data_IF_130773076530
#
_entry.id   IF_130773076530
#
_cell.length_a   1.000
_cell.length_b   1.000
_cell.length_c   1.000
_cell.angle_alpha   90.00
_cell.angle_beta   90.00
_cell.angle_gamma   90.00
#
_symmetry.space_group_name_H-M   'P 1'
#
loop_
_entity.id
_entity.type
_entity.pdbx_description
1 polymer ?
#
# COMPACT_ATOMS: atom_id res chain seq x y z
N UNK A 1 4.62 -13.10 9.54
CA UNK A 1 2.91 -12.28 9.88
C UNK A 1 2.09 -11.12 9.37
N UNK A 2 3.29 -10.14 9.06
CA UNK A 2 3.05 -8.86 8.96
C UNK A 2 1.85 -9.41 6.68
N UNK A 3 2.81 -10.56 5.93
CA UNK A 3 2.02 -10.76 4.89
C UNK A 3 0.34 -11.49 4.69
N UNK A 4 -0.26 -11.89 6.31
CA UNK A 4 -1.71 -12.67 5.85
C UNK A 4 -2.21 -11.12 6.27
N UNK A 5 -1.98 -10.24 6.80
CA UNK A 5 -2.49 -8.53 7.04
C UNK A 5 -2.40 -7.70 5.75
N UNK A 6 -1.96 -7.84 4.97
CA UNK A 6 -1.61 -7.13 3.94
C UNK A 6 -2.50 -7.71 2.74
N UNK A 7 -2.64 -8.99 2.41
CA UNK A 7 -3.42 -9.60 2.02
C UNK A 7 -4.76 -9.51 2.32
N UNK A 8 -5.17 -9.60 3.64
CA UNK A 8 -6.86 -9.34 4.32
C UNK A 8 -6.98 -7.88 3.97
N UNK A 9 -6.31 -6.98 4.21
CA UNK A 9 -6.87 -5.35 3.80
C UNK A 9 -7.10 -5.54 2.41
N UNK A 10 -6.11 -5.78 1.23
CA UNK A 10 -6.27 -5.84 0.29
C UNK A 10 -7.45 -6.40 -0.65
N UNK A 11 -7.39 -7.67 -0.33
CA UNK A 11 -8.84 -8.80 -0.40
C UNK A 11 -10.00 -7.86 0.07
N UNK A 12 -10.24 -7.65 0.81
CA UNK A 12 -11.47 -6.11 1.16
C UNK A 12 -11.86 -5.59 0.58
N UNK A 13 -10.72 -4.66 0.18
CA UNK A 13 -10.96 -3.11 -0.77
C UNK A 13 -10.80 -3.46 -2.33
N UNK A 14 -10.34 -4.64 -2.43
CA UNK A 14 -10.42 -5.16 -3.94
C UNK A 14 -10.47 -6.36 -4.60
N UNK A 15 -11.43 -7.49 -3.95
CA UNK A 15 -12.12 -8.47 -4.15
C UNK A 15 -11.66 -9.05 -5.23
N UNK A 16 -11.91 -8.76 -6.95
CA UNK A 16 -11.67 -8.90 -8.43
C UNK A 16 -10.38 -8.93 -8.64
N UNK A 17 -9.64 -8.43 -7.89
CA UNK A 17 -7.85 -8.12 -7.95
C UNK A 17 -7.18 -9.26 -7.70
N UNK A 18 -7.90 -9.92 -6.52
CA UNK A 18 -7.35 -11.13 -5.42
C UNK A 18 -6.00 -11.75 -6.41
N UNK A 19 -7.04 -12.79 -7.28
CA UNK A 19 -5.92 -13.48 -7.89
C UNK A 19 -5.01 -12.68 -8.78
N UNK A 20 -5.06 -11.53 -9.21
CA UNK A 20 -4.11 -10.33 -9.72
C UNK A 20 -3.02 -9.91 -8.59
N UNK A 21 -3.09 -9.59 -7.31
CA UNK A 21 -2.33 -9.34 -6.65
C UNK A 21 -1.52 -10.44 -6.02
N UNK A 22 -1.93 -11.76 -5.98
CA UNK A 22 -1.49 -12.88 -5.74
C UNK A 22 -0.06 -13.13 -6.75
N UNK A 23 -0.28 -12.87 -8.62
CA UNK A 23 0.42 -13.12 -9.13
C UNK A 23 1.19 -12.04 -9.11
N UNK A 24 0.45 -10.52 -9.40
CA UNK A 24 1.60 -9.67 -9.07
C UNK A 24 2.78 -9.28 -8.20
N UNK A 25 2.31 -9.90 -6.83
CA UNK A 25 3.61 -10.06 -5.90
C UNK A 25 4.81 -10.74 -5.95
N UNK A 26 4.40 -12.21 -6.98
CA UNK A 26 5.43 -13.14 -7.20
C UNK A 26 6.02 -12.80 -8.08
N UNK A 27 5.21 -11.99 -9.76
CA UNK A 27 6.26 -12.02 -10.49
C UNK A 27 6.60 -10.08 -10.86
N UNK A 28 6.27 -9.72 -9.88
CA UNK A 28 6.54 -8.39 -9.77
C UNK A 28 7.55 -7.59 -8.35
N UNK A 29 8.52 -7.69 -8.86
CA UNK A 29 9.27 -6.79 -7.12
C UNK A 29 8.95 -5.54 -6.81
N UNK A 30 8.61 -4.93 -7.88
CA UNK A 30 8.09 -3.17 -7.75
C UNK A 30 6.97 -3.20 -6.60
N UNK A 31 5.71 -4.04 -6.65
CA UNK A 31 4.72 -4.09 -5.98
C UNK A 31 5.03 -4.79 -4.66
N UNK A 32 6.17 -5.75 -5.04
CA UNK A 32 6.48 -6.12 -3.02
C UNK A 32 7.43 -4.23 -1.81
N UNK A 33 7.82 -3.46 -3.14
CA UNK A 33 8.87 -2.69 -2.56
C UNK A 33 7.35 -1.53 -2.26
N UNK A 34 6.48 -0.98 -3.24
CA UNK A 34 5.83 -0.16 -3.16
C UNK A 34 4.79 -0.36 -1.47
N UNK A 35 5.01 -1.56 -1.43
CA UNK A 35 3.94 -2.58 -0.15
C UNK A 35 4.79 -2.12 1.47
N UNK A 36 6.46 -2.02 1.28
CA UNK A 36 6.96 -1.80 2.11
C UNK A 36 6.87 -0.48 2.39
N UNK A 37 7.02 0.13 1.36
CA UNK A 37 6.88 1.79 1.30
C UNK A 37 5.70 2.12 2.54
N UNK A 38 4.73 1.38 1.63
CA UNK A 38 3.03 1.98 2.46
C UNK A 38 3.27 1.22 3.90
N UNK A 39 3.67 0.09 4.36
CA UNK A 39 3.92 -0.36 5.86
C UNK A 39 4.77 0.62 6.35
N UNK A 40 5.63 1.34 5.81
CA UNK A 40 6.85 1.71 6.83
C UNK A 40 6.06 3.15 6.82
N UNK A 41 5.23 3.95 5.97
CA UNK A 41 4.49 5.27 5.91
C UNK A 41 3.56 5.03 6.48
N UNK A 42 2.33 3.80 6.98
CA UNK A 42 1.48 3.66 7.99
C UNK A 42 2.04 3.38 9.59
N UNK A 43 3.44 2.53 9.58
CA UNK A 43 3.81 3.09 10.60
C UNK A 43 4.34 4.07 11.46
N UNK A 44 4.83 5.08 10.75
CA UNK A 44 5.27 6.40 10.92
C UNK A 44 4.60 7.13 11.31
N UNK A 45 3.01 7.34 10.12
CA UNK A 45 1.56 8.05 10.33
C UNK A 45 1.27 7.69 12.03
N UNK A 46 1.11 6.18 12.24
CA UNK A 46 0.78 5.77 13.52
C UNK A 46 1.57 6.25 14.58
N UNK A 47 2.98 6.41 14.58
CA UNK A 47 3.94 7.01 15.61
C UNK A 47 3.63 8.27 15.67
N UNK A 48 3.48 8.97 14.67
CA UNK A 48 3.06 10.40 15.13
C UNK A 48 2.10 10.67 15.27
N UNK A 49 0.78 9.99 14.99
CA UNK A 49 -0.27 10.32 15.66
C UNK A 49 -0.17 9.75 17.02
N UNK A 50 0.94 9.14 17.86
CA UNK A 50 0.31 8.84 19.15
C UNK A 50 1.43 9.85 19.91
N UNK A 51 2.67 10.41 18.73
CA UNK A 51 3.30 11.62 19.53
C UNK A 51 2.85 13.33 19.57
N UNK A 52 1.69 13.45 18.94
CA UNK A 52 1.24 14.70 18.43
C UNK A 52 2.12 16.09 18.86
N UNK A 53 2.87 16.47 19.65
CA UNK A 53 3.30 17.24 20.38
C UNK A 53 4.93 17.43 19.99
N UNK A 54 5.53 16.93 19.25
CA UNK A 54 6.66 17.38 18.62
C UNK A 54 6.89 17.13 17.05
N UNK A 55 5.82 16.53 16.25
CA UNK A 55 5.88 16.54 14.81
C UNK A 55 4.60 17.76 14.13
N UNK A 56 5.03 18.89 13.59
CA UNK A 56 3.93 19.93 12.92
C UNK A 56 3.49 19.13 11.85
N UNK A 57 2.01 18.75 12.50
CA UNK A 57 0.82 18.80 11.26
C UNK A 57 1.15 18.37 9.86
N UNK A 58 1.93 18.96 9.18
CA UNK A 58 2.58 19.21 7.80
C UNK A 58 2.98 17.60 7.24
N UNK A 59 4.08 16.65 8.49
CA UNK A 59 4.70 15.70 8.15
C UNK A 59 3.50 14.61 8.15
N UNK A 60 2.45 14.13 9.03
CA UNK A 60 1.22 13.75 8.46
C UNK A 60 1.02 13.68 7.60
N UNK A 61 0.21 15.36 6.97
CA UNK A 61 -0.37 15.21 5.44
C UNK A 61 0.47 15.21 4.62
N UNK A 62 1.67 15.52 4.43
CA UNK A 62 2.43 14.73 3.70
C UNK A 62 2.84 13.23 3.60
N UNK A 63 2.72 12.47 4.57
CA UNK A 63 2.77 11.09 4.91
C UNK A 63 1.09 10.65 4.45
N UNK A 64 0.57 10.65 4.61
CA UNK A 64 -0.93 10.75 4.44
C UNK A 64 -1.03 10.55 2.44
N UNK A 65 -0.44 11.66 2.18
CA UNK A 65 -0.19 12.22 0.55
C UNK A 65 0.43 11.02 0.00
N UNK A 66 1.97 10.93 0.46
CA UNK A 66 2.22 9.84 0.15
C UNK A 66 1.99 8.18 0.08
N UNK A 67 1.02 7.97 1.46
CA UNK A 67 0.42 6.62 1.14
C UNK A 67 -0.74 6.30 -0.11
N UNK A 68 -1.12 7.73 -0.04
CA UNK A 68 -2.45 7.96 -1.04
C UNK A 68 -1.90 7.54 -2.62
N UNK A 69 -0.50 8.37 -3.23
CA UNK A 69 0.25 8.04 -4.05
C UNK A 69 0.75 6.25 -4.33
N UNK A 70 1.09 5.70 -3.15
CA UNK A 70 1.03 4.46 -3.27
C UNK A 70 -0.08 3.76 -3.59
N UNK A 71 -1.20 3.86 -2.78
CA UNK A 71 -2.31 3.27 -3.54
C UNK A 71 -2.44 3.43 -4.65
N UNK A 72 -2.51 4.34 -5.23
CA UNK A 72 -2.82 4.87 -6.60
C UNK A 72 -2.02 4.08 -7.74
N UNK A 73 -0.80 3.94 -7.34
CA UNK A 73 0.53 3.25 -8.14
C UNK A 73 0.14 1.46 -7.95
N UNK A 74 0.10 0.85 -6.60
CA UNK A 74 -0.35 -0.26 -6.50
C UNK A 74 -1.97 -0.73 -7.45
N UNK A 75 -2.86 0.33 -7.84
CA UNK A 75 -3.93 0.17 -8.55
C UNK A 75 -3.87 0.71 -9.95
N UNK A 76 -2.79 0.98 -10.29
CA UNK A 76 -1.98 1.81 -11.33
C UNK A 76 -1.20 -0.30 -12.09
N UNK A 77 -0.20 -0.75 -11.16
CA UNK A 77 -0.57 -2.06 -11.25
C UNK A 77 -0.81 -3.26 -11.37
N UNK A 78 -1.83 -2.93 -10.54
CA UNK A 78 -3.32 -4.24 -10.37
C UNK A 78 -4.17 -3.92 -12.18
N UNK A 79 -4.22 -2.74 -12.23
CA UNK A 79 -5.06 -2.52 -13.52
C UNK A 79 -4.34 -2.91 -14.96
N UNK A 80 -2.81 -2.56 -14.71
CA UNK A 80 -2.29 -2.96 -15.70
C UNK A 80 -2.00 -4.42 -15.90
N UNK A 81 -1.86 -4.95 -14.91
CA UNK A 81 -1.62 -6.79 -14.88
C UNK A 81 -3.14 -7.39 -15.33
N UNK A 82 -4.08 -6.85 -14.85
CA UNK A 82 -5.36 -7.04 -15.35
C UNK A 82 -5.78 -7.20 -16.98
N UNK A 83 -5.25 -5.86 -17.81
CA UNK A 83 -5.10 -5.68 -18.90
C UNK A 83 -4.42 -6.64 -19.81
N UNK A 84 -3.23 -7.00 -19.24
CA UNK A 84 -1.97 -8.07 -19.56
C UNK A 84 -3.08 -9.43 -19.56
N UNK A 85 -3.49 -9.49 -19.22
CA UNK A 85 -4.63 -10.98 -18.59
C UNK A 85 -6.00 -11.76 -19.47
N UNK A 86 -6.28 -10.13 -20.36
CA UNK A 86 -7.60 -10.24 -20.87
C UNK A 86 -6.55 -10.37 -22.18
#
# INVERSE_FOLDING_TARGET
MKLKEYNKKYKHMFPEFRDIIAHLREENPHFAKIFEEHDSLDKEISQLEQNPIHLINDNIELLKRKKLRLKDEIYQLLKDKQQQLE
#
